data_IF_051948034327
#
_entry.id   IF_051948034327
#
_cell.length_a   1.000
_cell.length_b   1.000
_cell.length_c   1.000
_cell.angle_alpha   90.00
_cell.angle_beta   90.00
_cell.angle_gamma   90.00
#
_symmetry.space_group_name_H-M   'P 1'
#
loop_
_entity.id
_entity.type
_entity.pdbx_description
1 polymer ?
#
# COMPACT_ATOMS: atom_id res chain seq x y z
N UNK A 1 37.40 1.11 -4.21
CA UNK A 1 36.01 1.23 -4.59
C UNK A 1 35.36 1.95 -4.06
N UNK A 2 35.27 3.35 -4.07
CA UNK A 2 34.05 4.55 -4.10
C UNK A 2 32.44 3.82 -3.53
N UNK A 3 32.46 4.22 -2.17
CA UNK A 3 31.25 3.78 -1.76
C UNK A 3 29.71 4.37 -2.61
N UNK A 4 29.53 3.12 -3.25
CA UNK A 4 28.35 3.16 -4.34
C UNK A 4 26.81 3.47 -2.97
N UNK A 5 25.99 4.61 -3.02
CA UNK A 5 24.98 5.01 -2.23
C UNK A 5 24.22 3.41 -2.57
N UNK A 6 23.41 3.58 -1.26
CA UNK A 6 22.21 2.37 -0.83
C UNK A 6 21.28 2.14 -2.09
N UNK A 7 21.39 0.87 -2.48
CA UNK A 7 20.25 0.62 -3.55
C UNK A 7 18.93 0.68 -3.34
N UNK A 8 18.50 1.34 -2.11
CA UNK A 8 17.28 0.98 -1.77
C UNK A 8 16.59 2.29 -0.73
N UNK A 9 15.56 2.71 -0.71
CA UNK A 9 15.44 4.11 0.17
C UNK A 9 14.13 4.16 0.34
N UNK A 10 13.36 4.03 1.20
CA UNK A 10 11.92 4.40 1.50
C UNK A 10 11.50 5.99 1.68
N UNK A 11 10.37 6.31 1.27
CA UNK A 11 9.68 7.64 1.28
C UNK A 11 8.54 7.79 2.03
N UNK A 12 8.04 8.39 2.82
CA UNK A 12 7.25 8.13 3.29
C UNK A 12 6.39 9.70 3.42
N UNK A 13 5.26 9.67 2.40
CA UNK A 13 4.31 10.76 1.92
C UNK A 13 2.93 10.76 2.52
N UNK A 14 2.23 11.43 3.11
CA UNK A 14 0.67 11.35 3.59
C UNK A 14 0.19 10.92 1.96
N UNK A 15 -1.01 10.44 2.25
CA UNK A 15 -1.95 9.38 1.44
C UNK A 15 -2.63 11.24 0.69
N UNK A 16 -2.72 11.19 -0.48
CA UNK A 16 -3.10 12.93 -1.01
C UNK A 16 -1.98 13.62 -1.35
N UNK A 17 -0.77 13.55 -1.37
CA UNK A 17 0.14 14.58 -1.14
C UNK A 17 0.83 14.66 -2.44
N UNK A 18 0.48 13.76 -3.65
CA UNK A 18 0.81 13.66 -4.53
C UNK A 18 2.40 13.06 -5.30
N UNK A 19 2.13 11.96 -4.45
CA UNK A 19 3.31 10.50 -4.57
C UNK A 19 3.30 10.46 -6.16
N UNK A 20 2.40 10.45 -6.22
CA UNK A 20 2.35 9.91 -8.04
C UNK A 20 2.96 11.24 -9.11
N UNK A 21 2.70 12.18 -8.79
CA UNK A 21 3.32 13.48 -9.04
C UNK A 21 5.09 13.07 -8.61
N UNK A 22 5.77 12.88 -7.49
CA UNK A 22 7.36 13.21 -7.10
C UNK A 22 7.61 12.11 -8.08
N UNK A 23 6.87 10.54 -8.38
CA UNK A 23 7.62 9.43 -9.01
C UNK A 23 8.09 9.67 -10.25
N UNK A 24 7.06 10.69 -11.13
CA UNK A 24 7.21 11.01 -12.59
C UNK A 24 8.28 11.97 -12.58
N UNK A 25 8.40 13.17 -11.93
CA UNK A 25 8.82 14.18 -12.10
C UNK A 25 10.76 13.28 -11.19
N UNK A 26 10.62 12.22 -10.66
CA UNK A 26 11.83 11.82 -10.34
C UNK A 26 12.18 11.02 -11.12
N UNK A 27 11.32 10.28 -12.43
CA UNK A 27 11.72 9.46 -13.14
C UNK A 27 12.27 10.21 -14.43
N UNK A 28 11.43 11.52 -14.73
CA UNK A 28 12.71 12.26 -15.46
C UNK A 28 13.76 13.08 -15.29
N UNK A 29 13.66 13.27 -14.44
CA UNK A 29 15.37 13.63 -13.70
C UNK A 29 16.21 12.78 -13.68
N UNK A 30 15.71 11.47 -12.57
CA UNK A 30 17.09 10.51 -13.13
C UNK A 30 17.62 10.18 -14.95
N UNK A 31 16.53 10.12 -15.60
CA UNK A 31 16.60 10.37 -17.01
C UNK A 31 17.76 11.22 -17.60
N UNK A 32 17.44 12.36 -17.31
CA UNK A 32 18.19 13.19 -17.54
C UNK A 32 19.72 13.47 -16.80
N UNK A 33 19.96 12.42 -15.84
CA UNK A 33 21.38 12.09 -15.07
C UNK A 33 21.79 11.38 -16.16
N UNK A 34 22.98 12.46 -16.44
CA UNK A 34 24.48 11.50 -17.73
C UNK A 34 25.14 10.42 -16.98
N UNK A 35 25.42 10.19 -15.49
CA UNK A 35 25.65 9.37 -14.78
C UNK A 35 25.21 8.52 -14.28
N UNK A 36 24.41 8.06 -14.74
CA UNK A 36 23.41 7.05 -14.59
C UNK A 36 22.94 6.31 -16.08
N UNK A 37 23.98 6.42 -17.39
CA UNK A 37 24.25 6.39 -18.59
C UNK A 37 22.89 5.55 -19.05
N UNK A 38 21.99 6.37 -19.32
CA UNK A 38 20.43 5.88 -19.69
C UNK A 38 19.87 4.87 -18.71
N UNK A 39 19.26 5.48 -17.62
CA UNK A 39 18.85 4.83 -17.12
C UNK A 39 17.34 4.23 -17.08
N UNK A 40 17.50 3.00 -17.36
CA UNK A 40 15.68 2.77 -16.99
C UNK A 40 14.55 2.74 -15.72
N UNK A 41 13.73 3.79 -16.02
CA UNK A 41 13.25 4.02 -14.64
C UNK A 41 11.77 3.52 -14.97
N UNK A 42 11.40 2.76 -13.59
CA UNK A 42 10.02 1.87 -13.59
C UNK A 42 9.14 2.45 -12.45
N UNK A 43 7.86 2.63 -12.83
CA UNK A 43 6.99 3.41 -11.93
C UNK A 43 5.93 2.15 -11.71
N UNK A 44 6.25 0.92 -10.56
CA UNK A 44 5.49 0.13 -10.03
C UNK A 44 4.17 0.65 -9.02
N UNK A 45 2.88 -0.03 -9.71
CA UNK A 45 1.88 0.26 -8.82
C UNK A 45 1.28 -1.23 -8.05
N UNK A 46 0.85 -0.92 -6.90
CA UNK A 46 -0.36 -1.83 -6.78
C UNK A 46 -1.79 -1.77 -7.50
N UNK A 47 -2.23 -0.88 -8.28
CA UNK A 47 -3.83 -0.86 -8.57
C UNK A 47 -3.34 -0.31 -9.76
N UNK A 48 -4.43 -1.21 -10.61
CA UNK A 48 -4.63 -1.05 -11.80
C UNK A 48 -5.44 -0.13 -12.44
N UNK A 49 -6.19 0.58 -11.21
CA UNK A 49 -6.97 1.82 -11.64
C UNK A 49 -5.95 2.96 -11.59
N UNK A 50 -4.91 2.56 -10.63
CA UNK A 50 -3.78 4.06 -10.56
C UNK A 50 -3.04 4.34 -11.35
N UNK A 51 -2.95 2.74 -12.08
CA UNK A 51 -1.96 2.93 -13.53
C UNK A 51 -2.40 3.30 -14.70
N UNK A 52 -3.60 3.57 -15.01
CA UNK A 52 -4.61 4.13 -16.32
C UNK A 52 -4.62 5.44 -15.91
N UNK A 53 -4.84 6.12 -14.52
CA UNK A 53 -4.89 7.80 -13.84
C UNK A 53 -3.57 7.98 -14.23
N UNK A 54 -2.56 7.68 -13.67
CA UNK A 54 -1.46 7.87 -13.90
C UNK A 54 -0.71 7.89 -15.20
N UNK A 55 -1.01 6.83 -15.81
CA UNK A 55 -0.93 6.93 -17.93
C UNK A 55 -1.73 8.17 -18.78
N UNK A 56 -3.21 8.54 -18.51
CA UNK A 56 -3.63 9.53 -18.37
C UNK A 56 -3.36 10.91 -18.52
N UNK A 57 -2.74 11.30 -16.90
CA UNK A 57 -2.20 12.04 -16.30
C UNK A 57 -0.95 12.65 -17.38
N UNK A 58 -0.07 11.47 -17.55
CA UNK A 58 1.42 11.73 -17.92
C UNK A 58 1.27 11.35 -19.42
N UNK A 59 0.37 11.31 -20.04
CA UNK A 59 0.13 11.10 -21.47
C UNK A 59 -0.55 12.47 -22.06
N UNK A 60 -1.16 13.09 -21.07
CA UNK A 60 -2.21 14.60 -21.41
C UNK A 60 -0.76 15.05 -20.88
N UNK A 61 0.22 15.06 -20.21
CA UNK A 61 1.49 15.95 -19.86
C UNK A 61 2.13 15.71 -21.15
N UNK A 62 2.55 15.15 -22.30
CA UNK A 62 3.49 15.01 -23.34
C UNK A 62 4.89 14.22 -23.03
N UNK A 63 5.14 13.49 -21.50
CA UNK A 63 6.29 12.99 -20.95
C UNK A 63 6.84 12.26 -22.04
N UNK A 64 7.86 12.55 -22.62
CA UNK A 64 8.41 12.12 -23.80
C UNK A 64 9.27 10.33 -23.05
N UNK A 65 9.25 9.60 -23.94
CA UNK A 65 9.79 7.79 -23.30
C UNK A 65 8.94 7.32 -22.23
N UNK A 66 7.81 7.32 -22.21
CA UNK A 66 7.05 6.48 -21.06
C UNK A 66 6.60 5.63 -22.22
N UNK A 67 6.17 4.06 -21.38
CA UNK A 67 5.48 3.04 -22.24
C UNK A 67 5.05 2.77 -20.94
N UNK A 68 4.07 2.19 -21.30
CA UNK A 68 3.25 1.50 -20.15
C UNK A 68 2.59 -0.27 -21.02
N UNK A 69 3.14 -1.39 -19.71
CA UNK A 69 2.88 -2.65 -19.68
C UNK A 69 1.77 -2.81 -19.21
N UNK A 70 0.68 -3.60 -20.27
CA UNK A 70 -0.49 -4.01 -19.62
C UNK A 70 -0.30 -5.23 -19.57
N UNK A 71 0.39 -6.33 -20.46
CA UNK A 71 0.50 -7.24 -20.29
C UNK A 71 2.08 -7.80 -19.52
N UNK A 72 1.64 -9.41 -19.34
CA UNK A 72 3.05 -9.49 -18.83
C UNK A 72 3.88 -10.24 -19.69
N UNK A 73 3.52 -10.25 -21.09
CA UNK A 73 4.43 -10.32 -21.97
C UNK A 73 4.95 -9.47 -22.59
N UNK A 74 4.56 -8.03 -22.32
CA UNK A 74 4.98 -6.92 -23.00
C UNK A 74 6.17 -6.22 -21.42
N UNK A 75 5.89 -6.51 -20.26
CA UNK A 75 6.82 -6.63 -19.17
C UNK A 75 8.32 -7.31 -19.34
N UNK A 76 7.64 -8.42 -19.60
CA UNK A 76 9.17 -9.42 -20.09
C UNK A 76 9.72 -8.59 -21.59
N UNK A 77 9.28 -8.66 -22.56
CA UNK A 77 9.72 -8.27 -23.81
C UNK A 77 10.81 -6.46 -23.54
N UNK A 78 9.72 -5.83 -23.04
CA UNK A 78 10.37 -4.32 -22.55
C UNK A 78 11.74 -4.57 -21.88
N UNK A 79 11.73 -5.21 -20.65
CA UNK A 79 13.11 -5.51 -20.10
C UNK A 79 13.94 -6.61 -20.98
N UNK A 80 13.94 -7.90 -21.70
CA UNK A 80 14.53 -8.51 -22.66
C UNK A 80 14.81 -7.94 -23.94
N UNK A 81 14.03 -6.71 -24.24
CA UNK A 81 14.76 -6.15 -25.29
C UNK A 81 15.20 -4.62 -24.55
N UNK A 82 16.12 -4.80 -23.45
CA UNK A 82 16.56 -3.76 -23.12
C UNK A 82 16.39 -2.27 -23.01
N UNK A 83 14.65 -2.05 -23.22
CA UNK A 83 14.77 -0.48 -23.55
C UNK A 83 14.88 0.69 -22.36
N UNK A 84 15.16 1.22 -23.09
CA UNK A 84 15.81 2.57 -22.11
C UNK A 84 15.03 3.69 -22.22
N UNK A 85 13.52 3.46 -21.47
CA UNK A 85 12.61 4.48 -21.20
C UNK A 85 11.83 4.63 -19.64
N UNK A 86 10.82 5.73 -19.19
CA UNK A 86 10.71 5.51 -18.27
C UNK A 86 9.09 4.41 -18.62
N UNK A 87 9.21 2.88 -17.78
CA UNK A 87 7.73 2.04 -17.67
C UNK A 87 7.35 2.26 -16.12
N UNK A 88 5.87 2.16 -16.73
CA UNK A 88 4.59 2.11 -15.92
C UNK A 88 3.79 0.86 -15.92
N UNK A 89 3.96 0.19 -14.94
CA UNK A 89 3.38 -1.15 -14.57
C UNK A 89 2.83 -1.32 -13.13
N UNK A 90 2.00 -2.68 -13.21
CA UNK A 90 1.98 -3.21 -11.71
C UNK A 90 2.28 -4.35 -11.21
N UNK A 91 2.98 -4.46 -9.85
CA UNK A 91 3.13 -5.58 -8.83
C UNK A 91 2.91 -7.08 -9.79
N UNK A 92 1.47 -7.37 -9.95
CA UNK A 92 0.94 -8.02 -9.90
C UNK A 92 1.36 -8.79 -11.50
N UNK A 93 2.62 -8.28 -12.24
CA UNK A 93 2.47 -8.62 -13.33
C UNK A 93 4.17 -9.35 -13.54
N UNK A 94 5.08 -9.35 -12.10
CA UNK A 94 6.09 -9.77 -11.64
C UNK A 94 5.56 -11.34 -11.04
N UNK A 95 3.92 -11.48 -11.01
CA UNK A 95 3.51 -12.59 -10.47
C UNK A 95 3.82 -14.03 -10.79
N UNK A 96 4.31 -13.89 -12.47
CA UNK A 96 4.63 -14.96 -13.00
C UNK A 96 5.55 -15.08 -13.61
N UNK A 97 6.35 -14.02 -13.58
CA UNK A 97 8.04 -14.10 -14.04
C UNK A 97 8.94 -14.91 -13.44
N UNK A 98 9.55 -15.98 -14.33
CA UNK A 98 10.50 -16.77 -13.96
C UNK A 98 11.95 -16.00 -13.94
N UNK A 99 12.55 -16.25 -13.18
CA UNK A 99 14.47 -15.88 -13.76
C UNK A 99 14.30 -14.18 -13.97
N UNK A 100 15.91 -14.38 -14.22
CA UNK A 100 16.29 -12.60 -14.38
C UNK A 100 15.64 -12.58 -15.64
N UNK A 101 15.06 -10.92 -15.90
CA UNK A 101 14.62 -10.40 -16.87
C UNK A 101 15.95 -9.64 -17.72
N UNK A 102 16.43 -8.76 -16.65
CA UNK A 102 17.81 -8.09 -17.03
C UNK A 102 18.80 -7.40 -16.04
N UNK A 103 19.85 -7.82 -15.58
CA UNK A 103 20.77 -8.11 -15.37
C UNK A 103 21.73 -6.73 -14.72
N UNK A 104 21.17 -5.56 -15.46
CA UNK A 104 21.46 -4.15 -15.29
C UNK A 104 21.42 -3.50 -14.35
N UNK A 105 22.58 -2.51 -14.14
CA UNK A 105 22.74 -1.79 -12.39
C UNK A 105 22.40 -0.63 -12.21
N UNK A 106 21.61 0.16 -13.26
CA UNK A 106 20.78 1.20 -13.56
C UNK A 106 19.56 1.19 -14.28
N UNK A 107 18.83 0.33 -13.32
CA UNK A 107 17.69 0.09 -14.08
C UNK A 107 16.97 0.61 -11.84
N UNK A 108 15.95 1.36 -12.30
CA UNK A 108 15.36 2.37 -10.85
C UNK A 108 13.89 1.89 -10.54
N UNK A 109 13.29 1.09 -9.50
CA UNK A 109 12.02 1.40 -9.53
C UNK A 109 11.86 1.85 -8.83
N UNK A 110 10.53 2.66 -8.85
CA UNK A 110 9.73 3.62 -7.73
C UNK A 110 8.39 2.68 -7.57
N UNK A 111 8.58 2.58 -6.70
CA UNK A 111 7.13 1.55 -6.28
C UNK A 111 6.39 2.26 -5.44
N UNK A 112 4.94 2.35 -5.89
CA UNK A 112 4.08 2.97 -4.71
C UNK A 112 3.53 1.88 -3.69
N UNK A 113 2.84 2.29 -2.99
CA UNK A 113 2.19 1.91 -1.70
C UNK A 113 3.24 0.81 -1.30
N UNK A 114 4.47 0.99 -1.27
CA UNK A 114 5.72 0.03 -0.86
C UNK A 114 5.42 -1.48 0.47
N UNK A 115 4.16 -0.83 1.34
CA UNK A 115 3.93 -2.07 2.31
C UNK A 115 2.85 -2.86 1.84
N UNK A 116 2.35 -2.76 0.50
CA UNK A 116 1.51 -3.96 0.13
C UNK A 116 1.69 -4.20 -0.89
N UNK A 117 2.91 -3.97 -1.13
CA UNK A 117 3.54 -4.77 -2.55
C UNK A 117 4.62 -5.84 -1.93
N UNK A 118 4.89 -5.75 -0.25
CA UNK A 118 5.18 -6.92 0.17
C UNK A 118 4.36 -8.48 0.67
N UNK A 119 3.56 -8.24 0.20
CA UNK A 119 2.18 -9.76 0.02
C UNK A 119 3.36 -10.75 -0.36
N UNK A 120 3.58 -11.44 0.51
CA UNK A 120 4.85 -12.86 0.64
C UNK A 120 5.53 -13.49 -0.65
N UNK A 121 5.09 -12.88 -1.79
CA UNK A 121 5.95 -13.52 -2.81
C UNK A 121 6.31 -12.56 -3.95
N UNK A 122 5.47 -11.80 -4.64
CA UNK A 122 5.20 -10.32 -5.41
C UNK A 122 6.53 -9.65 -5.27
N UNK A 123 6.88 -9.33 -4.36
CA UNK A 123 8.09 -8.66 -4.20
C UNK A 123 9.50 -9.35 -4.67
N UNK A 124 9.21 -9.96 -4.01
CA UNK A 124 10.57 -11.06 -4.46
C UNK A 124 10.89 -11.78 -5.75
N UNK A 125 9.91 -11.78 -6.16
CA UNK A 125 9.88 -12.22 -7.80
C UNK A 125 10.07 -10.92 -8.67
N UNK A 126 9.70 -9.47 -8.00
CA UNK A 126 10.13 -8.74 -9.01
C UNK A 126 11.48 -8.68 -8.76
N UNK A 127 11.83 -8.71 -7.47
CA UNK A 127 13.78 -8.55 -7.58
C UNK A 127 14.38 -9.49 -7.86
N UNK A 128 14.09 -11.05 -7.68
CA UNK A 128 14.95 -11.93 -8.77
C UNK A 128 14.88 -11.57 -10.27
N UNK A 129 13.48 -10.74 -10.81
CA UNK A 129 13.80 -10.47 -11.96
C UNK A 129 14.87 -9.41 -12.41
N UNK A 130 14.98 -8.85 -11.33
CA UNK A 130 16.05 -7.12 -11.76
C UNK A 130 16.89 -7.22 -10.45
N UNK A 131 17.92 -7.98 -10.64
CA UNK A 131 18.62 -8.71 -9.07
C UNK A 131 19.68 -7.22 -9.12
N UNK A 132 20.08 -6.40 -9.82
CA UNK A 132 20.88 -5.37 -9.73
C UNK A 132 20.62 -3.78 -9.64
N UNK A 133 18.93 -4.11 -9.61
CA UNK A 133 18.27 -2.57 -9.63
C UNK A 133 18.23 -1.67 -8.07
N UNK A 134 18.01 -0.71 -8.16
CA UNK A 134 17.53 -0.05 -7.54
C UNK A 134 16.01 0.52 -6.82
N UNK A 135 15.67 -0.05 -5.65
CA UNK A 135 14.27 -0.07 -5.42
C UNK A 135 13.90 1.21 -4.29
N UNK A 136 12.77 1.93 -4.60
CA UNK A 136 13.00 3.41 -3.93
C UNK A 136 11.28 3.19 -3.89
N UNK A 137 11.06 2.83 -2.58
CA UNK A 137 9.57 2.69 -1.93
C UNK A 137 8.80 3.87 -1.70
N UNK A 138 7.80 4.08 -1.72
CA UNK A 138 6.92 5.47 -1.67
C UNK A 138 5.45 4.85 -0.67
N UNK A 139 5.66 5.13 0.45
CA UNK A 139 4.35 4.62 0.76
C UNK A 139 3.63 5.34 1.89
N UNK A 140 2.17 5.77 1.81
CA UNK A 140 1.43 7.03 2.89
C UNK A 140 1.39 6.27 4.18
N UNK A 141 1.23 5.02 4.61
CA UNK A 141 1.22 4.54 5.92
C UNK A 141 2.20 3.27 5.87
N UNK A 142 3.60 3.78 6.32
CA UNK A 142 4.56 2.77 6.98
C UNK A 142 4.14 1.53 7.86
N UNK A 143 4.41 0.55 7.68
CA UNK A 143 3.95 -0.69 8.43
C UNK A 143 5.41 -0.97 9.45
N UNK A 144 5.10 -0.50 10.64
CA UNK A 144 6.47 -0.67 11.68
C UNK A 144 5.73 -1.90 12.34
N UNK A 145 5.35 -3.13 11.96
CA UNK A 145 4.71 -4.61 12.91
C UNK A 145 5.96 -5.28 12.52
N UNK A 146 6.48 -6.14 13.06
CA UNK A 146 7.30 -7.12 12.91
C UNK A 146 7.27 -8.07 12.20
N UNK A 147 6.26 -8.39 11.24
CA UNK A 147 5.69 -9.48 10.07
C UNK A 147 5.44 -8.92 8.88
N UNK A 148 5.66 -7.78 8.96
CA UNK A 148 5.93 -7.21 7.62
C UNK A 148 6.74 -5.94 7.11
N UNK A 149 7.63 -5.85 7.03
CA UNK A 149 8.84 -4.81 7.26
C UNK A 149 9.24 -4.18 6.19
N UNK A 150 8.47 -3.06 5.78
CA UNK A 150 9.08 -2.27 4.31
C UNK A 150 9.97 -1.48 4.56
N UNK A 151 10.59 -1.29 5.61
CA UNK A 151 12.10 -1.07 5.70
C UNK A 151 12.94 -2.23 5.50
N UNK A 152 12.88 -3.56 5.47
CA UNK A 152 13.71 -4.31 5.39
C UNK A 152 13.87 -4.73 3.86
N UNK A 153 12.60 -4.52 3.30
CA UNK A 153 12.51 -4.32 1.66
C UNK A 153 13.05 -2.75 1.00
N UNK A 154 13.02 -1.51 1.60
CA UNK A 154 13.50 -0.37 0.77
C UNK A 154 14.32 0.41 2.14
N UNK A 155 14.26 0.10 3.08
CA UNK A 155 14.80 1.19 4.39
C UNK A 155 16.28 0.72 4.14
N UNK A 156 16.93 1.87 3.91
CA UNK A 156 18.66 2.27 3.69
C UNK A 156 19.26 2.38 5.37
N UNK A 157 20.48 1.60 5.20
CA UNK A 157 20.89 1.75 6.82
C UNK A 157 21.62 3.26 7.37
N UNK A 158 21.98 4.01 6.10
CA UNK A 158 22.58 5.46 6.08
C UNK A 158 21.22 6.35 6.45
N UNK A 159 19.77 5.93 6.29
CA UNK A 159 18.76 6.83 6.62
C UNK A 159 18.09 6.54 7.70
N UNK A 160 19.16 6.00 8.80
CA UNK A 160 18.57 5.63 10.28
C UNK A 160 18.44 6.73 11.26
N UNK A 161 19.37 7.43 10.74
CA UNK A 161 19.67 9.11 11.24
C UNK A 161 18.68 10.02 10.66
N UNK A 162 17.82 10.04 9.77
CA UNK A 162 16.31 10.41 9.55
C UNK A 162 15.32 9.73 9.68
N UNK A 163 15.11 8.72 10.79
CA UNK A 163 14.02 7.30 10.65
C UNK A 163 13.81 6.13 9.69
N UNK A 164 14.77 6.46 8.87
CA UNK A 164 14.94 5.18 8.10
C UNK A 164 14.49 5.34 7.18
N UNK A 165 14.04 7.26 6.70
CA UNK A 165 13.09 7.77 5.28
C UNK A 165 13.99 8.62 4.50
N UNK A 166 14.11 8.85 3.27
CA UNK A 166 14.97 9.48 2.40
C UNK A 166 14.00 10.87 2.57
N UNK A 167 12.74 10.70 2.41
CA UNK A 167 11.96 12.12 2.72
C UNK A 167 10.75 11.40 3.61
N UNK A 168 10.15 12.35 4.51
CA UNK A 168 8.81 12.00 4.79
C UNK A 168 8.33 13.35 4.88
N UNK A 169 6.84 13.26 4.52
CA UNK A 169 5.75 14.19 4.34
C UNK A 169 4.93 13.67 5.28
N UNK A 170 4.25 14.18 6.64
CA UNK A 170 3.22 13.38 7.41
C UNK A 170 2.09 14.28 7.37
N UNK A 171 1.13 13.35 7.78
CA UNK A 171 -0.58 13.93 7.73
C UNK A 171 -0.25 15.49 8.07
N UNK A 172 0.55 15.42 9.07
CA UNK A 172 0.31 16.73 10.21
C UNK A 172 0.79 18.14 9.28
N UNK A 173 1.97 17.62 8.13
CA UNK A 173 2.47 18.52 7.69
C UNK A 173 1.27 18.94 6.76
N UNK A 174 0.65 17.96 5.66
CA UNK A 174 -0.39 18.23 5.25
C UNK A 174 -1.78 18.80 5.40
N UNK A 175 -1.98 18.77 6.63
CA UNK A 175 -2.64 19.54 7.29
C UNK A 175 -2.14 20.53 7.66
N UNK A 176 -1.33 21.36 7.74
CA UNK A 176 -0.13 22.72 8.38
C UNK A 176 -0.12 23.47 6.75
N UNK A 177 -0.35 22.91 5.68
CA UNK A 177 -0.02 23.71 4.71
C UNK A 177 -1.01 23.64 3.82
N UNK A 178 -2.56 22.96 4.12
CA UNK A 178 -3.50 22.79 3.30
C UNK A 178 -3.63 22.24 2.42
N UNK A 179 -2.66 20.88 2.17
CA UNK A 179 -2.68 19.50 0.81
C UNK A 179 -3.67 19.47 1.39
N UNK A 180 -4.32 18.54 2.38
CA UNK A 180 -5.08 18.06 2.80
C UNK A 180 -6.37 18.79 3.81
N UNK A 181 -7.33 18.07 4.23
CA UNK A 181 -8.54 18.87 5.16
C UNK A 181 -8.45 17.68 6.45
N UNK A 182 -8.87 18.51 7.77
CA UNK A 182 -8.49 17.72 8.90
C UNK A 182 -9.55 16.26 9.03
N UNK A 183 -9.45 15.67 9.32
CA UNK A 183 -9.82 14.64 10.04
C UNK A 183 -10.60 14.57 10.87
N UNK A 184 -12.19 15.16 11.22
CA UNK A 184 -12.68 15.28 12.57
C UNK A 184 -13.31 13.44 12.74
N UNK A 185 -12.52 12.80 13.55
CA UNK A 185 -13.00 11.47 14.27
C UNK A 185 -14.27 11.45 15.89
N UNK A 186 -14.98 11.00 15.26
CA UNK A 186 -16.29 11.21 16.43
C UNK A 186 -16.39 9.27 16.50
N UNK A 187 -16.20 9.11 17.90
CA UNK A 187 -15.99 7.97 18.47
C UNK A 187 -18.21 7.77 18.53
N UNK A 188 -18.66 6.50 18.32
CA UNK A 188 -20.11 6.35 18.49
C UNK A 188 -20.26 5.74 19.79
N UNK A 189 -20.60 5.79 20.86
CA UNK A 189 -20.98 4.97 22.31
C UNK A 189 -22.40 3.86 21.59
N UNK A 190 -21.71 2.52 21.34
CA UNK A 190 -23.14 1.70 21.45
C UNK A 190 -22.80 1.19 22.61
N UNK A 191 -23.96 1.38 23.27
CA UNK A 191 -24.08 0.94 24.85
C UNK A 191 -25.28 -0.99 24.50
N UNK A 192 -23.96 -1.71 24.85
CA UNK A 192 -24.68 -3.44 25.23
C UNK A 192 -24.43 -3.31 26.45
N UNK A 193 -25.71 -4.88 26.83
CA UNK A 193 -25.39 -5.88 27.87
C UNK A 193 -24.93 -6.78 26.58
N UNK A 194 -24.29 -7.67 27.27
CA UNK A 194 -23.64 -8.82 26.86
C UNK A 194 -24.77 -9.90 27.71
N UNK A 195 -25.18 -11.21 27.08
CA UNK A 195 -26.06 -11.98 27.87
C UNK A 195 -25.17 -12.95 28.17
N UNK A 196 -24.00 -12.98 29.10
CA UNK A 196 -22.96 -14.18 29.01
C UNK A 196 -23.22 -15.33 29.37
N UNK A 197 -24.38 -15.53 29.79
CA UNK A 197 -24.90 -17.04 30.17
C UNK A 197 -25.47 -17.67 29.17
N UNK A 198 -26.12 -17.05 27.84
CA UNK A 198 -26.50 -17.65 27.00
C UNK A 198 -25.37 -18.34 26.01
N UNK A 199 -24.20 -17.03 25.78
CA UNK A 199 -23.08 -17.73 24.80
C UNK A 199 -22.67 -18.44 25.68
N UNK A 200 -22.49 -18.35 27.08
CA UNK A 200 -21.46 -19.57 27.55
C UNK A 200 -22.23 -21.14 26.99
N UNK A 201 -23.60 -20.77 27.40
CA UNK A 201 -24.23 -22.33 27.09
C UNK A 201 -24.26 -22.89 25.33
N UNK A 202 -24.33 -21.81 24.77
CA UNK A 202 -23.81 -22.59 23.59
C UNK A 202 -22.84 -22.62 23.05
N UNK A 203 -21.70 -21.71 24.10
CA UNK A 203 -20.21 -22.49 23.71
C UNK A 203 -19.63 -23.62 23.99
N UNK A 204 -20.20 -23.49 25.31
CA UNK A 204 -19.90 -25.25 26.09
C UNK A 204 -20.58 -26.53 24.96
N UNK A 205 -21.59 -26.30 24.43
CA UNK A 205 -22.27 -27.51 23.57
C UNK A 205 -21.44 -27.82 22.29
N UNK A 206 -20.49 -26.37 22.06
CA UNK A 206 -19.96 -26.33 20.93
C UNK A 206 -18.20 -27.34 21.01
N UNK A 207 -17.60 -26.62 22.00
CA UNK A 207 -16.54 -27.34 22.32
C UNK A 207 -16.25 -28.59 22.95
N UNK A 208 -17.24 -29.03 23.24
CA UNK A 208 -16.58 -30.34 24.26
C UNK A 208 -15.74 -31.88 23.56
N UNK A 209 -15.30 -31.34 22.40
CA UNK A 209 -13.89 -32.28 21.90
C UNK A 209 -12.61 -31.16 21.96
N UNK A 210 -12.32 -29.69 22.10
CA UNK A 210 -10.97 -29.14 22.06
C UNK A 210 -10.71 -29.37 23.77
N UNK A 211 -9.20 -28.93 23.31
CA UNK A 211 -8.27 -28.40 25.10
C UNK A 211 -8.77 -27.53 25.48
N UNK A 212 -8.38 -26.83 26.72
CA UNK A 212 -9.02 -25.69 27.60
C UNK A 212 -7.79 -24.52 26.85
N UNK A 213 -7.04 -24.85 26.50
CA UNK A 213 -6.06 -23.84 25.63
C UNK A 213 -6.89 -23.48 24.69
N UNK A 214 -7.24 -24.13 23.82
CA UNK A 214 -7.82 -23.84 22.39
C UNK A 214 -8.98 -23.44 22.82
N UNK A 215 -9.65 -23.49 23.64
CA UNK A 215 -10.95 -23.13 24.01
C UNK A 215 -11.13 -21.90 24.79
N UNK A 216 -10.01 -21.49 25.44
CA UNK A 216 -9.77 -19.76 25.69
C UNK A 216 -10.06 -18.82 24.65
N UNK A 217 -8.87 -19.72 23.63
CA UNK A 217 -8.49 -18.62 22.39
C UNK A 217 -10.11 -18.17 21.40
N UNK A 218 -10.49 -19.77 21.55
CA UNK A 218 -11.63 -19.48 20.56
C UNK A 218 -13.09 -18.74 21.17
N UNK A 219 -13.17 -18.74 22.58
CA UNK A 219 -13.75 -17.87 23.78
C UNK A 219 -13.62 -16.50 23.02
N UNK A 220 -12.63 -16.40 23.04
CA UNK A 220 -12.35 -14.70 22.86
C UNK A 220 -12.45 -14.62 21.54
N UNK A 221 -12.66 -15.33 20.07
CA UNK A 221 -12.48 -15.61 18.85
C UNK A 221 -14.16 -14.85 18.76
N UNK A 222 -14.95 -15.88 18.97
CA UNK A 222 -16.24 -16.23 19.12
C UNK A 222 -16.83 -15.65 19.83
N UNK A 223 -16.60 -14.68 21.03
CA UNK A 223 -17.21 -13.57 21.55
C UNK A 223 -17.16 -12.20 20.81
N UNK A 224 -15.50 -12.29 20.47
CA UNK A 224 -15.66 -10.79 19.53
C UNK A 224 -16.62 -10.80 18.39
N UNK A 225 -16.53 -12.17 17.77
CA UNK A 225 -17.47 -12.00 16.76
C UNK A 225 -19.12 -12.40 16.73
N UNK A 226 -19.30 -12.95 17.63
CA UNK A 226 -21.14 -12.85 17.87
C UNK A 226 -21.17 -11.55 18.60
N UNK A 227 -20.30 -11.04 19.09
CA UNK A 227 -20.55 -9.11 19.40
C UNK A 227 -20.40 -8.20 18.25
N UNK A 228 -19.68 -8.76 17.18
CA UNK A 228 -19.84 -8.17 15.87
C UNK A 228 -21.23 -8.11 15.18
N UNK A 229 -21.41 -9.73 14.96
CA UNK A 229 -22.39 -10.00 14.23
C UNK A 229 -23.33 -10.27 15.07
N UNK A 230 -23.76 -9.74 16.31
CA UNK A 230 -25.29 -9.94 16.82
C UNK A 230 -26.28 -8.92 15.82
N UNK A 231 -27.19 -9.86 15.41
CA UNK A 231 -28.42 -9.17 14.42
C UNK A 231 -28.74 -7.39 15.62
N UNK A 232 -29.50 -7.27 16.46
CA UNK A 232 -29.80 -5.92 17.12
C UNK A 232 -28.59 -4.87 17.00
N UNK A 233 -27.38 -4.93 17.51
CA UNK A 233 -26.04 -4.48 17.18
C UNK A 233 -25.91 -4.20 15.72
N UNK A 234 -26.36 -4.79 14.82
CA UNK A 234 -26.11 -4.44 13.36
C UNK A 234 -26.94 -3.72 13.00
N UNK A 235 -28.12 -3.98 13.36
CA UNK A 235 -29.30 -2.64 13.46
C UNK A 235 -29.23 -1.62 14.01
N UNK A 236 -28.94 -1.59 15.30
CA UNK A 236 -28.53 -0.04 15.88
C UNK A 236 -27.77 0.23 14.91
N UNK A 237 -26.32 0.15 14.85
CA UNK A 237 -25.37 0.66 14.23
C UNK A 237 -26.02 1.09 12.80
N UNK A 238 -26.92 0.13 12.17
CA UNK A 238 -26.81 0.88 11.07
C UNK A 238 -27.97 1.82 10.65
N UNK A 239 -29.02 1.98 12.23
CA UNK A 239 -30.26 3.11 12.07
C UNK A 239 -29.31 4.26 12.47
N UNK A 240 -27.84 4.38 13.44
CA UNK A 240 -27.36 5.35 13.84
C UNK A 240 -26.66 5.90 12.62
N UNK A 241 -25.85 4.75 11.07
CA UNK A 241 -25.24 5.45 10.40
C UNK A 241 -25.96 6.45 9.15
N UNK A 242 -27.32 5.81 8.87
CA UNK A 242 -28.55 6.04 8.47
C UNK A 242 -28.73 7.40 8.60
N UNK A 243 -29.05 7.47 10.15
CA UNK A 243 -29.45 8.98 10.43
C UNK A 243 -28.79 10.05 10.90
N UNK A 244 -27.12 9.67 10.76
CA UNK A 244 -26.15 10.61 10.96
C UNK A 244 -25.89 10.85 9.20
N UNK A 245 -25.96 9.85 8.52
CA UNK A 245 -25.63 10.11 6.90
C UNK A 245 -26.92 11.76 6.26
N UNK A 246 -28.06 11.24 6.37
CA UNK A 246 -29.05 12.10 6.37
C UNK A 246 -29.22 13.36 6.82
N UNK A 247 -28.91 13.57 7.99
CA UNK A 247 -28.62 14.63 8.71
C UNK A 247 -27.22 15.62 8.82
N UNK A 248 -26.13 14.80 8.29
CA UNK A 248 -24.68 15.75 8.38
C UNK A 248 -24.93 15.67 6.32
N UNK A 249 -24.19 14.56 6.36
CA UNK A 249 -23.88 14.20 4.85
C UNK A 249 -24.64 14.55 3.89
N UNK A 250 -25.55 13.93 3.45
CA UNK A 250 -26.84 14.23 2.82
C UNK A 250 -27.21 15.20 2.05
N UNK A 251 -27.01 16.39 3.04
CA UNK A 251 -27.52 17.77 2.89
C UNK A 251 -25.97 18.61 2.12
N UNK A 252 -24.96 17.98 2.22
CA UNK A 252 -23.87 18.83 1.29
C UNK A 252 -23.78 18.04 0.42
N UNK A 253 -24.19 17.43 -0.59
CA UNK A 253 -24.18 16.29 -1.11
C UNK A 253 -23.06 15.59 -1.56
N UNK A 254 -22.36 15.65 -0.56
CA UNK A 254 -21.19 14.09 -0.11
C UNK A 254 -21.29 13.00 -0.17
N UNK A 255 -20.61 11.94 -0.61
CA UNK A 255 -21.08 10.75 -0.45
C UNK A 255 -20.36 10.42 1.09
N UNK A 256 -20.44 8.76 1.56
CA UNK A 256 -19.99 8.33 2.29
C UNK A 256 -19.59 6.68 1.60
N UNK A 257 -18.86 6.15 2.69
CA UNK A 257 -18.40 4.48 2.42
C UNK A 257 -18.55 3.94 3.49
N UNK A 258 -18.97 3.01 4.15
CA UNK A 258 -19.35 1.89 5.47
C UNK A 258 -18.14 0.74 5.18
N UNK A 259 -16.91 0.55 6.01
CA UNK A 259 -16.46 -0.01 6.17
C UNK A 259 -16.85 -1.64 7.47
N UNK A 260 -17.12 -2.61 7.12
CA UNK A 260 -17.30 -3.55 7.82
C UNK A 260 -16.40 -4.64 8.20
N UNK A 261 -16.42 -5.02 9.66
CA UNK A 261 -15.43 -6.41 10.11
C UNK A 261 -16.25 -7.36 8.64
N UNK A 262 -15.42 -8.71 8.55
CA UNK A 262 -15.56 -9.58 7.62
C UNK A 262 -15.35 -10.61 8.86
#
# INVERSE_FOLDING_TARGET
REKQGPKKGLIWHFQGSGKSWLMVFAAQKLRLQNELHAPTVVIVDDRIDLEDQITGDFTRAEIPNIESAKTKEELMAFFKQDQRKILITTIFKFGDVEGVLNERDNIILLVDEAHRTQEKDLGQKMRNALPNAFFFGLTGTPINKRDKNTFQAFGADEDMETGGYISKYTFQNSVEDGATLELNFQTVPVEMRLNEEQLQEEFDELTDQISEAEKGELVKRTSVEAFFTAEKRINDVARYIVNHFKTNVEPSGMKAQVVVFN
#
